data_IF_785686642657
#
_entry.id   IF_785686642657
#
_cell.length_a   1.000
_cell.length_b   1.000
_cell.length_c   1.000
_cell.angle_alpha   90.00
_cell.angle_beta   90.00
_cell.angle_gamma   90.00
#
_symmetry.space_group_name_H-M   'P 1'
#
loop_
_entity.id
_entity.type
_entity.pdbx_description
1 polymer ?
#
# COMPACT_ATOMS: atom_id res chain seq x y z
N UNK A 1 9.38 -0.51 21.61
CA UNK A 1 9.33 0.18 20.02
C UNK A 1 8.35 -0.91 19.18
N UNK A 2 6.98 -0.53 19.18
CA UNK A 2 6.24 -1.22 18.68
C UNK A 2 7.10 -2.11 17.32
N UNK A 3 7.11 -3.25 17.43
CA UNK A 3 7.67 -3.84 15.70
C UNK A 3 6.67 -4.14 14.49
N UNK A 4 5.38 -3.62 14.74
CA UNK A 4 4.67 -3.95 14.17
C UNK A 4 3.31 -2.81 13.95
N UNK A 5 2.69 -2.33 13.27
CA UNK A 5 1.91 -1.39 13.43
C UNK A 5 0.18 -2.15 12.63
N UNK A 6 -0.93 -2.36 13.35
CA UNK A 6 -2.20 -2.88 12.23
C UNK A 6 -3.13 -1.33 11.78
N UNK A 7 -3.21 -0.94 10.84
CA UNK A 7 -3.81 0.01 10.26
C UNK A 7 -5.32 -0.40 9.74
N UNK A 8 -6.18 0.13 9.16
CA UNK A 8 -7.58 -0.16 8.91
C UNK A 8 -7.90 -1.30 7.72
N UNK A 9 -6.42 -0.45 6.89
CA UNK A 9 -6.49 -1.15 5.42
C UNK A 9 -4.82 -1.35 5.41
N UNK A 10 -4.08 -1.36 6.38
CA UNK A 10 -2.48 -1.86 6.42
C UNK A 10 -1.93 -2.69 7.21
N UNK A 11 -1.09 -3.36 7.09
CA UNK A 11 -0.08 -4.14 7.74
C UNK A 11 0.46 -3.63 8.01
N UNK A 12 1.89 -3.06 8.62
CA UNK A 12 3.11 -3.05 8.70
C UNK A 12 3.93 -3.32 9.64
N UNK A 13 5.42 -4.22 9.14
CA UNK A 13 6.53 -4.52 10.33
C UNK A 13 7.11 -4.39 10.14
N UNK A 14 8.05 -4.26 10.74
CA UNK A 14 9.72 -4.37 10.87
C UNK A 14 10.70 -5.94 10.90
N UNK A 15 10.72 -6.08 9.41
CA UNK A 15 11.28 -7.40 9.22
C UNK A 15 12.69 -7.41 9.43
N UNK A 16 13.30 -8.41 9.77
CA UNK A 16 14.95 -8.52 10.17
C UNK A 16 15.22 -9.70 9.25
N UNK A 17 16.25 -9.84 8.10
CA UNK A 17 16.67 -11.31 7.25
C UNK A 17 17.23 -12.02 8.79
N UNK A 18 17.16 -12.98 8.82
CA UNK A 18 18.11 -14.21 9.08
C UNK A 18 19.72 -14.41 8.29
N UNK A 19 19.85 -14.43 7.53
CA UNK A 19 20.70 -14.47 7.02
C UNK A 19 21.70 -13.56 7.03
N UNK A 20 21.28 -12.19 6.84
CA UNK A 20 22.49 -11.05 6.58
C UNK A 20 22.19 -10.05 7.87
N UNK A 21 20.65 -9.87 8.60
CA UNK A 21 20.74 -9.22 9.50
C UNK A 21 20.40 -7.58 9.11
N UNK A 22 19.52 -7.57 7.63
CA UNK A 22 18.96 -6.35 7.27
C UNK A 22 18.03 -6.46 7.10
N UNK A 23 17.56 -4.91 7.71
CA UNK A 23 16.13 -4.35 7.80
C UNK A 23 16.01 -3.79 7.45
N UNK A 24 14.07 -4.08 7.12
CA UNK A 24 13.45 -3.16 6.11
C UNK A 24 11.91 -3.31 6.79
N UNK A 25 11.20 -2.58 6.33
CA UNK A 25 9.73 -2.08 6.64
C UNK A 25 8.94 -2.95 5.59
N UNK A 26 8.45 -3.85 6.08
CA UNK A 26 7.18 -4.58 5.16
C UNK A 26 5.63 -3.80 5.49
N UNK A 27 5.32 -3.08 5.04
CA UNK A 27 3.47 -3.33 4.58
C UNK A 27 2.82 -3.53 3.57
N UNK A 28 1.67 -4.21 3.45
CA UNK A 28 0.89 -4.78 3.30
C UNK A 28 -0.31 -4.49 3.30
N UNK A 29 -1.00 -4.41 2.16
CA UNK A 29 -2.49 -3.22 1.76
C UNK A 29 -3.57 -3.95 1.22
N UNK A 30 -4.66 -4.37 2.03
CA UNK A 30 -5.53 -4.61 1.78
C UNK A 30 -7.05 -3.37 1.02
N UNK A 31 -6.66 -3.42 -0.12
CA UNK A 31 -7.43 -2.29 -0.65
C UNK A 31 -9.00 -2.68 -0.65
N UNK A 32 -10.38 -1.75 0.02
CA UNK A 32 -11.76 -1.31 -0.16
C UNK A 32 -11.94 -2.09 -1.45
N UNK A 33 -13.35 -3.09 -1.52
CA UNK A 33 -14.06 -2.99 -2.73
C UNK A 33 -14.91 -1.91 -2.70
N UNK A 34 -15.65 -1.17 -2.28
CA UNK A 34 -16.27 -0.36 -1.84
C UNK A 34 -15.60 1.21 -2.28
N UNK A 35 -16.18 1.93 -3.21
CA UNK A 35 -15.70 3.33 -3.21
C UNK A 35 -15.57 4.80 -1.92
N UNK A 36 -16.75 4.02 -1.08
CA UNK A 36 -17.15 4.99 0.03
C UNK A 36 -15.28 5.19 0.57
N UNK A 37 -14.69 3.85 1.02
CA UNK A 37 -13.47 3.37 1.65
C UNK A 37 -11.86 3.85 0.61
N UNK A 38 -12.49 4.28 -0.23
CA UNK A 38 -11.17 4.61 -1.15
C UNK A 38 -10.44 5.84 -0.88
N UNK A 39 -10.69 6.92 -0.46
CA UNK A 39 -10.23 7.67 0.16
C UNK A 39 -9.45 7.67 1.32
N UNK A 40 -10.14 7.00 2.60
CA UNK A 40 -9.62 6.66 3.96
C UNK A 40 -8.42 5.65 3.32
N UNK A 41 -8.55 4.94 2.73
CA UNK A 41 -7.51 3.94 2.09
C UNK A 41 -6.15 4.80 1.11
N UNK A 42 -6.15 5.22 0.36
CA UNK A 42 -5.50 6.03 0.05
C UNK A 42 -4.62 7.05 1.33
N UNK A 43 -5.41 8.09 2.45
CA UNK A 43 -4.67 8.47 3.04
C UNK A 43 -3.80 7.86 4.03
N UNK A 44 -4.93 6.44 4.46
CA UNK A 44 -3.69 5.76 5.13
C UNK A 44 -2.27 5.17 4.31
N UNK A 45 -2.27 4.77 3.00
CA UNK A 45 -1.28 4.46 2.31
C UNK A 45 -0.50 5.65 2.31
N UNK A 46 -0.36 6.76 2.14
CA UNK A 46 -0.02 8.12 2.03
C UNK A 46 0.90 8.60 3.68
N UNK A 47 -0.08 7.98 4.90
CA UNK A 47 0.77 7.81 6.10
C UNK A 47 1.74 6.68 6.23
N UNK A 48 1.58 5.81 5.65
CA UNK A 48 2.02 4.35 6.41
C UNK A 48 3.81 4.35 5.99
N UNK A 49 4.01 5.59 4.92
CA UNK A 49 5.45 5.91 4.32
C UNK A 49 6.18 5.67 5.59
N UNK A 50 7.48 4.81 5.61
CA UNK A 50 8.38 5.02 6.50
C UNK A 50 9.45 6.37 6.20
N UNK A 51 10.45 6.96 7.23
CA UNK A 51 11.25 8.01 6.71
C UNK A 51 12.30 7.22 5.42
N UNK A 52 12.50 8.28 4.44
CA UNK A 52 13.04 7.79 3.80
C UNK A 52 14.58 6.89 3.35
N UNK A 53 15.16 7.28 4.80
CA UNK A 53 16.82 6.50 4.73
C UNK A 53 16.44 5.16 5.51
N UNK A 54 14.87 4.22 5.55
CA UNK A 54 14.56 2.85 5.67
C UNK A 54 14.38 2.28 4.67
N UNK A 55 15.16 1.20 4.61
CA UNK A 55 13.89 0.51 2.98
C UNK A 55 12.90 0.02 3.03
N UNK A 56 12.04 0.21 2.37
CA UNK A 56 10.79 -0.22 2.58
C UNK A 56 10.02 -0.97 1.71
N UNK A 57 9.35 -2.17 1.58
CA UNK A 57 8.78 -2.65 0.91
C UNK A 57 7.26 -3.12 0.91
N UNK A 58 6.72 -2.46 0.22
CA UNK A 58 4.82 -2.62 -0.11
C UNK A 58 4.38 -3.57 -1.09
N UNK A 59 3.46 -4.09 -0.59
CA UNK A 59 2.73 -5.42 -1.05
C UNK A 59 1.33 -5.36 -0.76
N UNK A 60 0.42 -5.99 -1.64
CA UNK A 60 -1.06 -6.37 -1.13
C UNK A 60 -1.83 -6.39 -2.51
N UNK A 61 -3.03 -6.62 -2.08
CA UNK A 61 -4.40 -6.37 -2.97
C UNK A 61 -4.74 -4.85 -3.24
N UNK A 62 -4.06 -4.13 -3.70
CA UNK A 62 -4.87 -2.65 -3.83
C UNK A 62 -5.87 -2.51 -4.74
N UNK A 63 -6.77 -3.40 -5.21
CA UNK A 63 -7.96 -3.35 -5.61
C UNK A 63 -8.11 -2.40 -6.56
N UNK A 64 -6.89 -1.56 -6.92
CA UNK A 64 -7.02 -0.42 -7.94
C UNK A 64 -6.21 -0.65 -9.14
N UNK A 65 -6.71 -0.05 -10.18
CA UNK A 65 -6.17 0.05 -11.84
C UNK A 65 -5.46 1.29 -11.91
N UNK A 66 -4.22 1.30 -11.99
CA UNK A 66 -3.35 1.88 -12.07
C UNK A 66 -3.05 2.53 -13.25
N UNK A 67 -2.84 2.33 -14.57
CA UNK A 67 -2.91 2.08 -15.66
C UNK A 67 -4.06 1.73 -16.68
N UNK A 68 -3.97 1.85 -17.53
CA UNK A 68 -5.43 1.90 -18.59
C UNK A 68 -5.54 0.27 -19.35
N UNK A 69 -3.55 0.04 -19.16
CA UNK A 69 -3.22 -1.17 -20.32
C UNK A 69 -3.36 -2.51 -18.89
N UNK A 70 -3.27 -2.42 -17.37
CA UNK A 70 -3.76 -3.11 -16.64
C UNK A 70 -5.08 -4.13 -16.61
N UNK A 71 -6.18 -2.70 -17.30
CA UNK A 71 -8.16 -3.71 -17.57
C UNK A 71 -7.49 -4.12 -18.78
N UNK A 72 -9.07 -4.78 -18.40
CA UNK A 72 -8.89 -5.88 -20.21
C UNK A 72 -9.96 -5.10 -20.98
N UNK A 73 -10.66 -3.65 -20.22
CA UNK A 73 -12.10 -3.27 -20.98
C UNK A 73 -11.85 -1.82 -21.07
N UNK A 74 -12.44 -1.40 -21.08
CA UNK A 74 -12.53 0.26 -21.32
C UNK A 74 -13.36 1.14 -20.28
N UNK A 75 -14.08 0.19 -19.12
CA UNK A 75 -14.41 0.80 -18.32
C UNK A 75 -13.50 1.52 -16.97
N UNK A 76 -12.94 2.63 -17.42
CA UNK A 76 -11.87 3.33 -16.81
C UNK A 76 -12.57 4.07 -16.35
N UNK A 77 -12.28 4.42 -14.43
CA UNK A 77 -11.84 5.23 -13.69
C UNK A 77 -11.00 6.12 -13.79
N UNK A 78 -11.26 6.90 -14.31
CA UNK A 78 -9.74 7.51 -14.62
C UNK A 78 -9.59 9.13 -13.35
N UNK A 79 -10.48 8.70 -13.05
CA UNK A 79 -10.03 10.18 -11.67
C UNK A 79 -9.82 9.52 -10.28
N UNK A 80 -9.96 7.80 -9.89
CA UNK A 80 -9.34 7.34 -9.45
C UNK A 80 -7.88 6.66 -9.55
N UNK A 81 -7.68 6.71 -10.97
CA UNK A 81 -6.70 6.25 -11.76
C UNK A 81 -5.45 7.51 -11.09
N UNK A 82 -6.04 8.93 -11.32
CA UNK A 82 -4.72 9.71 -10.88
C UNK A 82 -4.34 9.68 -9.93
N UNK A 83 -5.22 9.87 -8.95
CA UNK A 83 -5.26 9.71 -7.87
C UNK A 83 -4.35 8.70 -7.03
N UNK A 84 -4.18 7.62 -7.48
CA UNK A 84 -3.19 6.48 -7.22
C UNK A 84 -1.70 6.90 -7.76
N UNK A 85 -1.67 8.09 -7.91
CA UNK A 85 -0.47 8.49 -8.60
C UNK A 85 0.95 8.97 -7.57
#
# INVERSE_FOLDING_TARGET
VDTHVVGQFATTARITLACNLTRFWLTTFYGPVDDANKDSFLAELAKTAPPTTEPWLINGDFNLIYKARDKNNHNLNRRLMGRFR
#
